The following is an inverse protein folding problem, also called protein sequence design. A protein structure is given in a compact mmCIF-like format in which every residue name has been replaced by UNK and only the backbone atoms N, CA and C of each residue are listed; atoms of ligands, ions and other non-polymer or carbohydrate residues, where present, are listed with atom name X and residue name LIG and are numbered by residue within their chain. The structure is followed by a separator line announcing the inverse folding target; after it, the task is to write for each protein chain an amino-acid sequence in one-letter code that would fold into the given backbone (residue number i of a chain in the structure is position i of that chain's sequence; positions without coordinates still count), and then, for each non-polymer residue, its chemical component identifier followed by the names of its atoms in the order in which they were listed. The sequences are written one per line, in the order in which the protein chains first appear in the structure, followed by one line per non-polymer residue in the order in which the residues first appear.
data_IF_230971515914
#
_entry.id   IF_230971515914
#
_cell.length_a   1.000
_cell.length_b   1.000
_cell.length_c   1.000
_cell.angle_alpha   90.00
_cell.angle_beta   90.00
_cell.angle_gamma   90.00
#
_symmetry.space_group_name_H-M   'P 1'
#
loop_
_entity.id
_entity.type
_entity.pdbx_description
1 polymer ?
#
# COMPACT_ATOMS: atom_id res chain seq x y z
N UNK A 1 -19.89 -2.71 -16.11
CA UNK A 1 -20.14 -1.53 -15.28
C UNK A 1 -18.36 -1.21 -14.68
N UNK A 2 -17.45 -2.59 -14.36
CA UNK A 2 -16.35 -1.74 -14.02
C UNK A 2 -15.68 -1.19 -14.88
N UNK A 3 -15.56 -1.26 -16.32
CA UNK A 3 -14.66 -0.73 -17.36
C UNK A 3 -15.05 0.99 -17.68
N UNK A 4 -16.33 0.78 -17.23
CA UNK A 4 -17.23 2.62 -17.27
C UNK A 4 -16.45 3.68 -16.29
N UNK A 5 -15.85 2.65 -14.88
CA UNK A 5 -15.23 3.83 -13.68
C UNK A 5 -14.00 3.61 -13.94
N UNK A 6 -13.31 2.57 -14.38
CA UNK A 6 -12.22 2.71 -14.93
C UNK A 6 -11.31 3.79 -16.09
N UNK A 7 -12.44 4.13 -17.21
CA UNK A 7 -12.28 5.09 -18.23
C UNK A 7 -12.73 6.36 -17.58
N UNK A 8 -13.50 6.39 -16.93
CA UNK A 8 -14.39 7.75 -15.93
C UNK A 8 -12.86 8.30 -15.57
N UNK A 9 -12.43 7.19 -14.27
CA UNK A 9 -10.90 7.43 -13.67
C UNK A 9 -10.44 8.33 -14.38
N UNK A 10 -9.53 7.53 -15.58
CA UNK A 10 -8.66 7.71 -16.70
C UNK A 10 -8.94 8.53 -17.05
N UNK A 11 -9.79 9.20 -17.18
CA UNK A 11 -10.71 10.61 -18.36
C UNK A 11 -11.03 12.00 -17.58
N UNK A 12 -10.99 11.77 -16.26
CA UNK A 12 -11.45 12.64 -15.51
C UNK A 12 -9.99 13.93 -15.59
N UNK A 13 -10.65 15.13 -15.22
CA UNK A 13 -9.73 16.45 -15.01
C UNK A 13 -9.18 16.81 -14.09
N UNK A 14 -10.16 16.68 -12.69
CA UNK A 14 -10.46 17.14 -11.52
C UNK A 14 -9.41 16.97 -10.41
N UNK A 15 -8.65 15.98 -10.73
CA UNK A 15 -7.27 15.43 -9.84
C UNK A 15 -6.02 14.94 -11.00
N UNK A 16 -5.08 14.64 -10.76
CA UNK A 16 -4.20 13.69 -11.28
C UNK A 16 -4.19 12.06 -11.64
N UNK A 17 -4.61 11.84 -12.28
CA UNK A 17 -4.43 10.19 -12.43
C UNK A 17 -3.29 9.85 -11.83
N UNK A 18 -3.16 9.08 -10.78
CA UNK A 18 -1.78 8.89 -10.00
C UNK A 18 -1.38 7.29 -11.19
N UNK A 19 -0.24 6.98 -11.78
CA UNK A 19 0.61 6.66 -12.20
C UNK A 19 0.75 5.14 -11.99
N UNK A 20 0.98 5.07 -10.63
CA UNK A 20 1.56 3.41 -10.06
C UNK A 20 0.33 3.18 -8.99
N UNK A 21 -0.30 2.41 -8.54
CA UNK A 21 -0.94 1.72 -7.63
C UNK A 21 -0.07 0.73 -6.89
N UNK A 22 0.28 0.69 -5.47
CA UNK A 22 0.09 -0.43 -4.60
C UNK A 22 -1.26 -1.27 -3.94
N UNK A 23 -0.91 -2.23 -4.07
CA UNK A 23 -2.37 -2.75 -3.61
C UNK A 23 -2.15 -4.40 -2.98
N UNK A 24 -3.65 -4.91 -2.93
CA UNK A 24 -3.34 -6.52 -2.06
C UNK A 24 -3.93 -7.60 -2.95
N UNK A 25 -3.30 -7.14 -4.51
CA UNK A 25 -4.41 -8.07 -5.86
C UNK A 25 -5.64 -8.29 -5.94
N UNK A 26 -6.46 -7.40 -5.52
CA UNK A 26 -7.56 -7.49 -5.43
C UNK A 26 -8.55 -7.35 -6.72
N UNK A 27 -8.93 -7.95 -7.22
CA UNK A 27 -9.41 -7.99 -8.98
C UNK A 27 -10.17 -6.59 -8.86
N UNK A 28 -10.97 -5.61 -8.42
CA UNK A 28 -10.91 -4.32 -8.71
C UNK A 28 -9.68 -3.36 -8.48
N UNK A 29 -8.63 -3.62 -8.07
CA UNK A 29 -7.48 -2.79 -8.85
C UNK A 29 -6.92 -2.69 -9.74
N UNK A 30 -7.18 -3.85 -10.97
CA UNK A 30 -6.73 -4.39 -12.62
C UNK A 30 -7.32 -3.00 -12.99
N UNK A 31 -5.92 -2.62 -13.85
CA UNK A 31 -6.15 -1.75 -15.13
C UNK A 31 -6.60 -0.49 -14.39
N UNK A 32 -6.60 0.15 -13.18
CA UNK A 32 -7.36 1.64 -12.74
C UNK A 32 -6.06 3.04 -13.48
N UNK A 33 -4.56 2.23 -13.05
CA UNK A 33 -3.77 2.72 -13.25
C UNK A 33 -2.90 2.33 -14.15
N UNK A 34 -2.00 2.93 -14.79
CA UNK A 34 -0.76 2.37 -15.85
C UNK A 34 0.26 1.36 -15.18
N UNK A 35 0.28 1.26 -14.08
CA UNK A 35 1.58 0.17 -13.21
C UNK A 35 0.89 -0.14 -11.82
N UNK A 36 0.60 -1.17 -11.78
CA UNK A 36 -0.17 -1.94 -10.41
C UNK A 36 1.58 -2.68 -9.73
N UNK A 37 1.49 -2.39 -8.58
CA UNK A 37 2.31 -2.85 -7.82
C UNK A 37 1.55 -3.77 -6.63
N UNK A 38 2.02 -4.68 -6.34
CA UNK A 38 1.76 -5.72 -5.28
C UNK A 38 2.65 -5.58 -3.86
N UNK A 39 0.97 -5.92 -3.03
CA UNK A 39 1.82 -5.41 -1.74
C UNK A 39 2.78 -7.34 -1.16
N UNK A 40 4.23 -6.87 -0.55
CA UNK A 40 4.76 -8.10 -0.43
C UNK A 40 4.04 -8.74 0.84
N UNK A 41 3.60 -7.87 1.94
CA UNK A 41 3.16 -8.38 3.19
C UNK A 41 1.87 -8.95 2.86
N UNK A 42 0.91 -8.79 1.98
CA UNK A 42 -0.33 -9.79 1.70
C UNK A 42 -0.20 -10.90 0.85
N UNK A 43 0.48 -10.59 -0.10
CA UNK A 43 1.20 -11.90 -0.58
C UNK A 43 1.75 -12.97 0.02
N UNK A 44 2.66 -12.44 1.39
CA UNK A 44 3.30 -13.41 2.45
C UNK A 44 2.55 -14.02 3.39
N UNK A 45 0.90 -13.03 3.47
CA UNK A 45 0.05 -13.25 4.78
C UNK A 45 -0.88 -14.86 4.01
N UNK A 46 -0.67 -15.03 2.68
CA UNK A 46 -1.11 -16.56 1.82
C UNK A 46 -0.39 -17.68 2.20
N UNK A 47 0.84 -17.37 2.62
CA UNK A 47 1.37 -18.31 2.73
C UNK A 47 1.26 -18.87 4.24
N UNK A 48 1.50 -18.02 4.98
CA UNK A 48 1.14 -18.53 6.33
C UNK A 48 -0.50 -18.68 7.02
N UNK A 49 -1.51 -18.51 5.59
CA UNK A 49 -3.25 -19.46 6.44
C UNK A 49 -2.78 -20.56 5.75
N UNK A 50 -1.48 -20.99 5.22
CA UNK A 50 -1.62 -22.37 5.13
C UNK A 50 -1.30 -23.29 6.36
N UNK A 51 -2.24 -24.17 6.65
CA UNK A 51 -1.99 -24.82 8.31
C UNK A 51 -1.88 -26.23 7.92
N UNK A 52 -0.64 -26.85 7.61
CA UNK A 52 -0.06 -28.17 7.14
C UNK A 52 -0.75 -29.06 8.80
N UNK A 53 -1.22 -29.95 8.53
CA UNK A 53 -1.19 -30.91 9.66
C UNK A 53 0.08 -31.92 9.81
N UNK A 54 0.57 -32.29 8.73
CA UNK A 54 1.75 -33.35 8.50
C UNK A 54 2.71 -32.75 9.07
N UNK A 55 4.09 -33.20 9.95
CA UNK A 55 5.17 -32.47 10.56
C UNK A 55 6.15 -32.29 9.36
N UNK A 56 6.12 -33.00 7.76
CA UNK A 56 6.93 -32.98 6.78
C UNK A 56 6.64 -31.71 5.98
N UNK A 57 5.12 -31.57 6.17
CA UNK A 57 4.77 -29.95 4.98
C UNK A 57 5.13 -28.54 5.99
N UNK A 58 5.24 -28.98 7.64
CA UNK A 58 5.48 -27.62 8.23
C UNK A 58 6.60 -27.71 8.15
N UNK A 59 7.34 -28.35 8.02
CA UNK A 59 9.07 -27.71 7.44
C UNK A 59 9.01 -27.25 6.40
N UNK A 60 8.75 -27.88 5.59
CA UNK A 60 8.63 -27.59 4.13
C UNK A 60 8.02 -25.82 3.68
N UNK A 61 6.87 -25.78 4.04
CA UNK A 61 6.65 -24.50 4.30
C UNK A 61 7.29 -22.75 5.36
N UNK A 62 8.08 -23.46 6.51
CA UNK A 62 8.24 -22.67 7.32
C UNK A 62 10.16 -22.34 6.32
N UNK A 63 10.83 -23.35 5.94
CA UNK A 63 11.89 -23.25 5.31
C UNK A 63 11.50 -22.25 3.95
N UNK A 64 10.59 -22.33 3.24
CA UNK A 64 9.93 -21.83 2.28
C UNK A 64 9.91 -19.92 2.77
N UNK A 65 8.99 -20.06 4.01
CA UNK A 65 9.01 -18.75 4.52
C UNK A 65 10.32 -18.34 5.32
N UNK A 66 11.19 -18.78 5.34
CA UNK A 66 12.50 -18.05 5.93
C UNK A 66 12.95 -17.09 4.90
N UNK A 67 13.05 -18.36 3.34
CA UNK A 67 13.36 -18.05 2.34
C UNK A 67 12.77 -16.72 1.40
N UNK A 68 12.06 -16.59 1.96
CA UNK A 68 10.66 -15.34 1.33
C UNK A 68 11.35 -14.40 1.95
N UNK A 69 11.67 -14.33 3.21
CA UNK A 69 11.36 -13.05 4.25
C UNK A 69 12.98 -12.45 4.47
N UNK A 70 13.81 -13.52 3.85
CA UNK A 70 15.18 -13.13 3.63
C UNK A 70 15.28 -11.83 2.54
N UNK A 71 14.77 -12.73 1.32
CA UNK A 71 14.16 -12.45 -0.02
C UNK A 71 13.70 -10.71 0.09
N UNK A 72 12.78 -10.41 0.79
CA UNK A 72 11.69 -8.99 1.43
C UNK A 72 12.98 -8.16 1.93
N UNK A 73 14.06 -8.83 2.75
CA UNK A 73 14.88 -8.24 3.61
C UNK A 73 15.61 -7.70 2.06
N UNK A 74 16.47 -7.98 1.12
CA UNK A 74 17.33 -8.11 0.17
C UNK A 74 16.05 -6.69 -0.69
N UNK A 75 15.06 -7.01 -0.74
CA UNK A 75 14.17 -5.86 -1.30
C UNK A 75 14.32 -4.03 -0.79
N UNK A 76 14.38 -4.49 0.82
CA UNK A 76 14.36 -3.07 1.54
C UNK A 76 15.83 -2.90 1.49
N UNK A 77 17.32 -3.85 1.75
CA UNK A 77 18.50 -2.84 1.46
C UNK A 77 18.90 -2.69 0.05
N UNK A 78 18.32 -2.79 -0.77
CA UNK A 78 18.23 -2.32 -2.52
C UNK A 78 17.87 -1.17 -2.75
N UNK A 79 16.62 -1.34 -2.00
CA UNK A 79 15.78 0.37 -2.02
C UNK A 79 16.95 1.26 -1.48
N UNK A 80 17.43 1.14 -0.11
CA UNK A 80 18.26 2.29 0.42
C UNK A 80 19.81 2.30 -1.14
N UNK A 81 20.42 1.73 -1.64
CA UNK A 81 21.25 2.18 -2.75
C UNK A 81 20.89 1.42 -4.15
N UNK A 82 20.04 1.88 -4.95
CA UNK A 82 19.29 1.43 -5.77
C UNK A 82 20.37 0.98 -7.17
N UNK A 83 20.92 -0.18 -7.69
CA UNK A 83 21.54 -0.41 -8.63
C UNK A 83 21.09 -0.83 -9.90
N UNK A 84 21.22 -0.92 -11.01
CA UNK A 84 20.90 -1.25 -12.41
C UNK A 84 21.17 -3.04 -12.04
N UNK A 85 22.71 -3.22 -11.61
CA UNK A 85 23.44 -4.37 -11.52
C UNK A 85 22.67 -4.96 -10.35
N UNK A 86 22.25 -4.68 -9.39
CA UNK A 86 21.79 -5.57 -8.05
C UNK A 86 19.52 -5.87 -8.70
N UNK A 87 19.23 -4.65 -9.18
CA UNK A 87 18.16 -5.12 -10.00
C UNK A 87 17.92 -6.10 -10.49
N UNK A 88 19.07 -6.73 -11.63
CA UNK A 88 19.41 -7.73 -12.35
C UNK A 88 19.19 -8.78 -11.32
N UNK A 89 19.98 -9.10 -10.56
CA UNK A 89 20.20 -10.16 -9.45
C UNK A 89 19.41 -10.53 -8.67
N UNK A 90 18.48 -9.56 -8.27
CA UNK A 90 17.06 -9.90 -7.57
C UNK A 90 15.98 -10.46 -8.26
N UNK A 91 16.07 -10.20 -9.71
CA UNK A 91 14.98 -10.25 -10.74
C UNK A 91 15.41 -12.09 -11.01
N UNK A 92 16.81 -12.06 -11.20
CA UNK A 92 17.37 -13.81 -11.37
C UNK A 92 17.12 -14.40 -10.21
N UNK A 93 16.64 -14.03 -8.29
CA UNK A 93 16.90 -14.22 -7.42
C UNK A 93 15.37 -14.75 -7.09
N UNK A 94 14.46 -13.97 -7.55
CA UNK A 94 13.10 -14.41 -7.66
C UNK A 94 12.55 -15.14 -8.49
N UNK A 95 13.04 -15.69 -9.57
CA UNK A 95 12.95 -16.71 -10.24
C UNK A 95 13.50 -18.17 -10.04
N UNK A 96 14.34 -17.89 -9.54
CA UNK A 96 14.87 -19.04 -8.52
C UNK A 96 14.22 -19.41 -7.47
N UNK A 97 13.91 -18.37 -6.61
CA UNK A 97 13.13 -18.91 -5.54
C UNK A 97 11.66 -19.00 -5.97
N UNK A 98 11.24 -18.73 -6.38
CA UNK A 98 9.51 -19.16 -7.20
C UNK A 98 9.72 -20.27 -8.20
N UNK A 99 10.36 -20.86 -8.48
CA UNK A 99 10.83 -22.09 -9.62
C UNK A 99 10.82 -23.19 -8.14
N UNK A 100 11.04 -23.39 -7.02
CA UNK A 100 10.70 -24.02 -6.05
C UNK A 100 9.50 -24.88 -6.22
N UNK A 101 10.47 -26.43 -5.92
CA UNK A 101 8.94 -27.59 -5.99
C UNK A 101 8.98 -28.13 -4.68
N UNK A 102 7.71 -28.20 -3.99
CA UNK A 102 8.18 -28.81 -2.45
C UNK A 102 7.22 -30.27 -2.19
N UNK A 103 6.39 -30.50 -3.40
CA UNK A 103 5.58 -31.64 -3.22
C UNK A 103 4.58 -31.61 -2.18
N UNK A 104 4.21 -30.31 -1.69
CA UNK A 104 3.12 -30.02 -0.81
C UNK A 104 2.34 -29.12 -1.84
N UNK A 105 1.21 -29.68 -2.48
CA UNK A 105 0.39 -28.89 -3.34
C UNK A 105 0.22 -27.71 -3.12
N UNK A 106 -0.66 -27.66 -2.16
CA UNK A 106 -0.90 -26.20 -1.74
C UNK A 106 -0.14 -24.99 -1.85
N UNK A 107 1.34 -25.12 -1.18
CA UNK A 107 2.39 -24.48 -0.92
C UNK A 107 3.03 -24.19 -2.58
N UNK A 108 2.77 -25.32 -3.33
CA UNK A 108 3.45 -25.15 -4.96
C UNK A 108 2.23 -23.92 -5.44
N UNK A 109 0.95 -24.46 -5.19
CA UNK A 109 0.13 -23.58 -5.56
C UNK A 109 0.36 -22.04 -5.49
N UNK A 110 0.65 -22.01 -4.37
CA UNK A 110 0.93 -20.64 -3.55
C UNK A 110 2.04 -20.17 -4.48
N UNK A 111 3.25 -20.68 -4.59
CA UNK A 111 4.31 -20.38 -5.29
C UNK A 111 3.82 -20.11 -6.54
N UNK A 112 3.06 -20.60 -7.12
CA UNK A 112 2.99 -20.51 -8.83
C UNK A 112 2.12 -18.72 -8.58
N UNK A 113 1.13 -18.69 -7.71
CA UNK A 113 0.23 -17.53 -8.03
C UNK A 113 1.63 -16.27 -7.64
N UNK A 114 2.19 -16.46 -6.83
CA UNK A 114 3.73 -15.57 -7.35
C UNK A 114 4.15 -15.17 -8.06
N UNK A 115 4.96 -16.52 -8.19
CA UNK A 115 5.88 -16.04 -9.79
C UNK A 115 4.75 -15.52 -11.05
N UNK A 116 3.50 -15.74 -11.07
CA UNK A 116 2.69 -14.95 -11.68
C UNK A 116 2.70 -13.75 -11.92
N UNK A 117 2.89 -12.73 -10.83
CA UNK A 117 2.88 -12.10 -9.94
C UNK A 117 3.99 -10.95 -10.25
N UNK A 118 5.02 -11.53 -10.98
CA UNK A 118 6.76 -10.93 -10.84
C UNK A 118 6.56 -9.73 -11.07
N UNK A 119 6.17 -9.52 -12.47
CA UNK A 119 6.05 -7.79 -13.04
C UNK A 119 5.54 -6.71 -11.78
N UNK A 120 4.55 -7.16 -10.92
CA UNK A 120 4.08 -6.12 -10.26
C UNK A 120 4.64 -6.29 -8.96
N UNK A 121 5.21 -7.40 -8.60
CA UNK A 121 5.77 -7.59 -6.94
C UNK A 121 7.09 -7.06 -7.33
N UNK A 122 7.52 -6.84 -8.45
CA UNK A 122 8.94 -6.30 -8.51
C UNK A 122 9.49 -5.03 -9.29
N UNK A 123 8.21 -4.48 -9.31
CA UNK A 123 7.80 -3.03 -9.78
C UNK A 123 8.98 -1.92 -8.88
N UNK A 124 9.48 -2.12 -7.77
CA UNK A 124 9.73 -1.40 -6.73
C UNK A 124 11.77 -1.72 -7.29
N UNK A 125 11.96 -2.62 -8.13
CA UNK A 125 13.28 -2.77 -8.97
C UNK A 125 13.44 -1.69 -9.95
N UNK A 126 12.54 -1.22 -10.23
CA UNK A 126 12.17 -0.19 -11.87
C UNK A 126 11.62 1.91 -10.68
N UNK A 127 11.29 1.66 -9.66
CA UNK A 127 10.47 2.58 -9.35
C UNK A 127 11.17 2.39 -7.43
N UNK A 128 12.11 2.73 -6.69
CA UNK A 128 12.97 2.38 -5.42
C UNK A 128 12.20 3.00 -4.52
N UNK A 129 11.35 4.35 -4.90
CA UNK A 129 10.72 4.73 -3.70
C UNK A 129 9.00 4.21 -3.20
N UNK A 130 9.15 3.25 -4.35
CA UNK A 130 7.73 2.56 -4.16
C UNK A 130 7.77 1.65 -2.49
N UNK A 131 6.99 1.92 -2.13
CA UNK A 131 7.05 1.45 -0.49
C UNK A 131 6.37 -0.78 -0.95
N UNK A 132 7.16 -1.26 -0.08
CA UNK A 132 6.57 -2.76 -0.48
C UNK A 132 5.54 -3.36 -0.30
N UNK A 133 4.76 -2.89 1.21
CA UNK A 133 3.54 -2.82 1.75
C UNK A 133 2.78 -1.66 1.49
N UNK A 134 1.31 -1.75 2.01
CA UNK A 134 0.33 -0.64 2.10
C UNK A 134 -0.08 -0.34 3.23
N UNK A 135 0.34 -0.32 4.31
CA UNK A 135 0.47 -0.19 5.25
C UNK A 135 -0.13 1.00 5.75
N UNK A 136 0.17 1.98 5.32
CA UNK A 136 -0.63 3.52 5.06
C UNK A 136 -1.73 3.48 4.27
N UNK A 137 -2.11 2.93 3.86
CA UNK A 137 -3.21 2.55 3.41
C UNK A 137 -4.08 2.07 3.94
N UNK A 138 -3.75 0.91 4.40
CA UNK A 138 -4.63 0.25 5.16
C UNK A 138 -5.30 1.19 6.77
N UNK A 139 -3.81 1.76 6.88
CA UNK A 139 -4.61 2.38 8.58
C UNK A 139 -5.09 3.14 8.54
N UNK A 140 -5.16 4.20 7.37
CA UNK A 140 -6.34 5.41 6.60
C UNK A 140 -7.73 4.71 6.63
N UNK A 141 -7.80 3.44 5.92
CA UNK A 141 -9.16 2.43 5.73
C UNK A 141 -9.57 2.35 7.13
N UNK A 142 -8.55 1.70 8.10
CA UNK A 142 -8.62 1.11 9.58
C UNK A 142 -9.37 2.45 10.25
N UNK A 143 -9.05 3.23 10.15
CA UNK A 143 -9.79 4.94 10.94
C UNK A 143 -11.30 5.16 10.50
N UNK A 144 -11.94 4.84 9.95
CA UNK A 144 -13.09 4.75 8.99
C UNK A 144 -13.54 3.59 8.98
N UNK A 145 -13.32 2.62 9.46
CA UNK A 145 -14.13 0.99 9.89
C UNK A 145 -13.75 1.22 11.62
N UNK A 146 -13.22 1.52 12.10
CA UNK A 146 -13.20 1.72 13.36
C UNK A 146 -14.35 3.32 13.98
N UNK A 147 -14.21 4.49 13.06
CA UNK A 147 -15.60 4.96 12.95
C UNK A 147 -16.91 4.24 13.00
N UNK A 148 -16.96 3.63 12.29
CA UNK A 148 -18.09 2.88 11.98
C UNK A 148 -18.62 1.89 13.16
N UNK A 149 -17.78 1.36 13.20
CA UNK A 149 -17.74 0.65 14.39
C UNK A 149 -18.48 1.20 15.57
N UNK A 150 -18.16 2.20 15.88
CA UNK A 150 -18.89 3.06 17.01
C UNK A 150 -19.92 3.79 16.82
N UNK A 151 -19.92 4.38 15.70
CA UNK A 151 -21.40 5.16 15.37
C UNK A 151 -21.94 4.65 14.44
N UNK A 152 -21.78 3.21 13.65
CA UNK A 152 -23.01 2.57 13.08
C UNK A 152 -22.78 3.94 11.21
N UNK A 153 -23.56 3.74 10.80
CA UNK A 153 -24.09 3.97 9.39
C UNK A 153 -24.77 5.54 9.68
N UNK A 154 -24.34 6.13 8.61
CA UNK A 154 -25.31 7.32 8.21
C UNK A 154 -26.29 7.50 7.22
N UNK A 155 -27.54 8.12 8.24
CA UNK A 155 -28.48 7.63 7.50
C UNK A 155 -28.83 9.02 6.44
N UNK A 156 -28.23 10.12 6.58
CA UNK A 156 -28.54 10.94 5.32
C UNK A 156 -27.27 11.37 4.48
N UNK A 157 -26.89 11.66 3.15
CA UNK A 157 -25.98 12.04 2.43
C UNK A 157 -25.28 13.33 3.14
N UNK A 158 -26.24 14.28 4.08
CA UNK A 158 -25.47 15.38 4.75
C UNK A 158 -24.45 14.85 5.95
N UNK A 159 -25.24 13.78 6.70
CA UNK A 159 -24.15 13.27 7.52
C UNK A 159 -23.06 12.32 7.03
N UNK A 160 -23.34 12.09 5.68
CA UNK A 160 -21.73 11.15 4.93
C UNK A 160 -20.76 12.13 4.94
N UNK A 161 -21.57 13.37 4.04
CA UNK A 161 -20.12 14.29 4.25
C UNK A 161 -19.76 15.24 4.87
N UNK A 162 -20.54 15.11 6.39
CA UNK A 162 -20.24 15.58 7.49
C UNK A 162 -18.96 14.83 8.40
N UNK A 163 -19.71 13.37 7.99
CA UNK A 163 -18.47 12.56 8.53
C UNK A 163 -17.12 12.52 8.23
N UNK A 164 -16.92 12.01 6.59
CA UNK A 164 -16.05 12.13 5.63
C UNK A 164 -15.32 13.95 5.73
N UNK A 165 -16.09 14.77 5.67
CA UNK A 165 -15.51 15.73 6.02
C UNK A 165 -14.51 15.94 7.17
N UNK A 166 -14.91 15.78 8.64
CA UNK A 166 -14.20 15.50 9.88
C UNK A 166 -13.27 14.46 10.25
N UNK A 167 -13.77 13.36 9.19
CA UNK A 167 -12.38 12.73 8.78
C UNK A 167 -10.85 13.02 8.33
N UNK A 168 -11.39 13.37 7.12
CA UNK A 168 -10.84 13.99 6.56
C UNK A 168 -9.75 14.90 6.79
N UNK A 169 -10.19 15.92 8.25
CA UNK A 169 -9.48 16.74 8.37
C UNK A 169 -8.60 16.17 9.36
N UNK A 170 -9.41 15.59 10.55
CA UNK A 170 -8.70 15.09 11.78
C UNK A 170 -7.57 13.79 10.99
N UNK A 171 -7.84 12.90 10.51
CA UNK A 171 -6.53 12.36 9.38
C UNK A 171 -5.39 13.00 8.91
N UNK A 172 -5.44 14.46 8.13
CA UNK A 172 -4.76 14.86 7.52
C UNK A 172 -3.96 15.95 8.47
N UNK A 173 -4.31 16.66 9.69
CA UNK A 173 -4.18 17.38 10.50
C UNK A 173 -2.87 16.09 11.34
N UNK A 174 -3.58 15.32 11.70
CA UNK A 174 -2.57 14.06 12.75
C UNK A 174 -1.62 13.59 11.71
N UNK A 175 -1.83 13.70 10.11
CA UNK A 175 -0.02 13.78 10.02
C UNK A 175 0.53 14.62 9.29
N UNK A 176 0.02 15.85 9.88
CA UNK A 176 0.57 17.17 9.59
C UNK A 176 1.42 17.41 10.87
N UNK A 177 1.65 16.28 12.30
CA UNK A 177 1.34 16.73 12.95
C UNK A 177 0.94 18.27 13.75
N UNK A 178 -0.19 18.45 13.14
CA UNK A 178 -0.98 19.38 14.19
C UNK A 178 -2.67 18.73 14.73
N UNK A 179 -2.30 19.43 16.33
CA UNK A 179 -3.52 19.58 16.61
C UNK A 179 -4.66 19.45 16.42
N UNK A 180 -5.58 18.28 15.98
CA UNK A 180 -7.36 18.38 15.31
C UNK A 180 -7.80 19.04 15.91
N UNK A 181 -8.23 19.72 17.53
CA UNK A 181 -8.85 20.22 17.81
C UNK A 181 -8.53 21.45 18.29
N UNK A 182 -7.58 21.69 18.47
CA UNK A 182 -6.65 23.29 18.10
C UNK A 182 -7.38 23.66 16.63
N UNK A 183 -6.91 23.12 15.44
CA UNK A 183 -7.23 23.13 13.98
C UNK A 183 -8.97 23.32 14.03
N UNK A 184 -9.81 22.59 14.87
CA UNK A 184 -11.23 22.94 14.63
C UNK A 184 -11.26 24.32 15.58
N UNK A 185 -11.17 23.95 16.82
CA UNK A 185 -10.93 25.40 17.27
C UNK A 185 -10.95 26.47 16.87
N UNK A 186 -10.14 26.63 16.38
CA UNK A 186 -9.22 27.62 15.17
C UNK A 186 -10.09 28.29 14.31
N UNK A 187 -10.57 27.04 13.26
CA UNK A 187 -11.57 27.42 12.19
C UNK A 187 -13.10 27.92 12.76
N UNK A 188 -13.35 27.00 13.75
CA UNK A 188 -15.00 27.05 14.59
C UNK A 188 -15.26 28.84 15.04
N UNK A 189 -13.91 28.85 15.77
CA UNK A 189 -14.14 30.78 16.02
C UNK A 189 -13.59 31.62 15.21
N UNK A 190 -13.46 31.23 13.90
CA UNK A 190 -13.10 32.74 12.95
C UNK A 190 -11.47 32.92 13.19
N UNK A 191 -10.68 32.51 14.37
CA UNK A 191 -9.23 33.25 14.24
C UNK A 191 -8.38 32.82 13.19
N UNK A 192 -8.60 32.23 12.57
CA UNK A 192 -7.68 31.20 11.64
C UNK A 192 -5.65 32.22 11.77
N UNK A 193 -6.16 31.81 12.46
CA UNK A 193 -4.25 31.87 13.33
C UNK A 193 -3.42 30.84 12.57
N UNK A 194 -4.12 29.32 12.72
CA UNK A 194 -3.58 28.35 11.87
C UNK A 194 -3.45 28.22 10.45
N UNK A 195 -2.28 28.06 9.55
CA UNK A 195 -2.45 27.59 8.24
C UNK A 195 -3.33 26.68 7.52
N UNK A 196 -3.42 26.90 7.12
CA UNK A 196 -4.62 25.61 6.20
C UNK A 196 -4.02 24.33 5.69
N UNK A 197 -4.45 23.26 6.19
CA UNK A 197 -4.00 21.99 5.87
C UNK A 197 -3.94 22.40 4.71
N UNK A 198 -3.87 22.58 3.46
CA UNK A 198 -3.46 22.80 2.35
C UNK A 198 -2.36 23.41 1.58
N UNK A 199 -2.00 24.58 2.92
CA UNK A 199 -0.59 25.36 2.94
C UNK A 199 0.27 24.33 3.49
N UNK A 200 0.12 23.62 4.53
CA UNK A 200 0.77 23.10 5.49
C UNK A 200 1.22 21.43 4.53
N UNK A 201 0.52 20.99 3.74
CA UNK A 201 0.26 19.92 2.89
C UNK A 201 1.33 20.22 2.03
N UNK A 202 1.68 21.37 1.03
CA UNK A 202 2.71 22.46 0.06
C UNK A 202 3.66 22.35 0.71
N UNK A 203 3.82 22.79 1.91
CA UNK A 203 5.06 23.29 2.74
C UNK A 203 6.06 21.93 3.10
N UNK A 204 5.13 20.99 3.36
CA UNK A 204 6.01 19.27 3.90
C UNK A 204 6.27 18.70 2.62
N UNK A 205 5.76 18.84 1.80
CA UNK A 205 6.32 18.64 0.04
C UNK A 205 7.33 19.03 -0.66
N UNK A 206 7.41 20.30 -0.40
CA UNK A 206 8.96 21.38 -0.43
C UNK A 206 10.16 20.84 0.65
N UNK A 207 9.35 20.77 1.66
CA UNK A 207 10.54 20.08 2.79
C UNK A 207 11.27 19.17 2.50
N UNK A 208 10.41 18.08 1.76
CA UNK A 208 10.75 16.53 1.68
C UNK A 208 11.77 16.41 0.43
N UNK A 209 11.52 17.30 -1.00
CA UNK A 209 12.38 17.20 -1.84
C UNK A 209 13.45 17.77 -1.63
N UNK A 210 13.72 18.88 -0.89
CA UNK A 210 14.46 19.63 -0.60
C UNK A 210 16.16 18.51 0.19
N UNK A 211 15.24 17.88 1.52
CA UNK A 211 16.11 17.10 1.58
C UNK A 211 16.54 15.69 0.98
N UNK A 212 15.64 15.39 0.09
CA UNK A 212 16.06 14.65 -0.90
C UNK A 212 17.08 14.78 -1.99
N UNK A 213 17.37 15.89 -2.29
CA UNK A 213 18.13 16.14 -3.18
C UNK A 213 19.39 16.96 -2.91
N UNK A 214 19.68 16.77 -1.58
CA UNK A 214 21.36 17.01 -0.86
C UNK A 214 21.80 15.54 -0.20
#
# INVERSE_FOLDING_TARGET
MEAGAIAAYQQQTDYPVIQILLSDDARQFKLITKWQALCWVHDGRNYKMLHPIVPLYKEKLEKFLDRYWNYYGKLLEYKKNPSSQMAEILSAEFDRLFSTKTKYRALDDRITKTKANKTQLLLVLKYPELPLHNNDAELGARTQVRKRDVSLHTMTKDGTKANDTFMTIVQTAKKLGVSSYEYIHDRVSKSFCMPSLSDLIKANTIAKIDCDAG
#
